data_IF_284358657731
#
_entry.id   IF_284358657731
#
_cell.length_a   1.000
_cell.length_b   1.000
_cell.length_c   1.000
_cell.angle_alpha   90.00
_cell.angle_beta   90.00
_cell.angle_gamma   90.00
#
_symmetry.space_group_name_H-M   'P 1'
#
loop_
_entity.id
_entity.type
_entity.pdbx_description
1 polymer ?
#
# COMPACT_ATOMS: atom_id res chain seq x y z
N UNK A 1 -21.71 -22.14 6.31
CA UNK A 1 -21.34 -21.55 5.39
C UNK A 1 -20.41 -22.63 4.45
N UNK A 2 -20.72 -22.85 3.37
CA UNK A 2 -20.29 -23.64 2.23
C UNK A 2 -19.28 -22.55 1.47
N UNK A 3 -17.67 -23.79 1.80
CA UNK A 3 -16.45 -23.26 1.08
C UNK A 3 -17.01 -22.73 -0.69
N UNK A 4 -17.82 -23.30 -1.18
CA UNK A 4 -17.85 -22.62 -2.40
C UNK A 4 -18.78 -21.13 -2.37
N UNK A 5 -19.04 -21.33 -1.54
CA UNK A 5 -19.55 -19.68 -1.57
C UNK A 5 -18.61 -18.07 -1.21
N UNK A 6 -17.11 -18.45 -0.48
CA UNK A 6 -16.58 -17.98 -0.53
C UNK A 6 -15.99 -17.86 -1.56
N UNK A 7 -14.99 -18.87 -2.49
CA UNK A 7 -14.72 -19.40 -3.86
C UNK A 7 -15.31 -18.42 -4.40
N UNK A 8 -16.82 -18.23 -4.74
CA UNK A 8 -17.66 -17.45 -5.78
C UNK A 8 -17.58 -15.90 -5.15
N UNK A 9 -17.43 -15.33 -4.50
CA UNK A 9 -17.29 -13.86 -4.01
C UNK A 9 -15.86 -13.35 -4.24
N UNK A 10 -15.18 -14.32 -4.17
CA UNK A 10 -13.57 -14.21 -4.87
C UNK A 10 -13.10 -13.65 -5.90
N UNK A 11 -14.06 -14.42 -7.02
CA UNK A 11 -14.55 -14.45 -8.08
C UNK A 11 -14.94 -13.53 -8.84
N UNK A 12 -15.92 -12.82 -8.12
CA UNK A 12 -16.62 -11.75 -8.61
C UNK A 12 -16.56 -10.09 -8.23
N UNK A 13 -14.93 -9.73 -8.00
CA UNK A 13 -14.36 -8.33 -8.14
C UNK A 13 -14.26 -7.98 -9.50
N UNK A 14 -14.96 -6.96 -9.93
CA UNK A 14 -15.11 -6.28 -10.90
C UNK A 14 -13.53 -5.56 -11.15
N UNK A 15 -13.14 -5.30 -12.49
CA UNK A 15 -11.60 -4.42 -12.46
C UNK A 15 -11.57 -3.12 -11.69
N UNK A 16 -13.02 -2.47 -11.77
CA UNK A 16 -12.88 -1.21 -10.88
C UNK A 16 -13.35 -1.57 -9.60
N UNK A 17 -13.24 -2.29 -8.40
CA UNK A 17 -13.42 -2.81 -7.40
C UNK A 17 -12.05 -3.47 -7.03
N UNK A 18 -11.47 -4.29 -8.05
CA UNK A 18 -9.91 -4.05 -7.53
C UNK A 18 -9.01 -2.95 -7.76
N UNK A 19 -9.38 -2.44 -8.80
CA UNK A 19 -8.05 -0.58 -8.64
C UNK A 19 -8.85 -0.25 -7.48
N UNK A 20 -9.73 -0.06 -6.89
CA UNK A 20 -10.58 0.90 -5.97
C UNK A 20 -9.69 0.18 -5.11
N UNK A 21 -9.53 -0.99 -4.17
CA UNK A 21 -8.92 -1.70 -3.28
C UNK A 21 -7.21 -1.66 -3.23
N UNK A 22 -6.75 -1.95 -4.89
CA UNK A 22 -5.48 -1.51 -4.51
C UNK A 22 -4.78 -0.17 -4.31
N UNK A 23 -5.94 0.85 -5.20
CA UNK A 23 -5.41 1.86 -4.48
C UNK A 23 -5.44 2.52 -2.99
N UNK A 24 -6.60 2.29 -2.09
CA UNK A 24 -6.72 2.00 -1.14
C UNK A 24 -5.75 1.30 -0.31
N UNK A 25 -5.11 0.35 -0.72
CA UNK A 25 -4.57 -0.34 -0.32
C UNK A 25 -2.69 -0.09 0.39
N UNK A 26 -2.47 0.73 -1.08
CA UNK A 26 -1.09 1.51 -1.25
C UNK A 26 -1.64 2.76 -0.44
N UNK A 27 -2.48 3.32 -0.32
CA UNK A 27 -2.52 5.10 0.33
C UNK A 27 -2.49 4.40 1.94
N UNK A 28 -3.16 3.39 2.14
CA UNK A 28 -3.12 2.86 3.99
C UNK A 28 -1.35 2.27 4.11
N UNK A 29 -1.01 1.52 2.64
CA UNK A 29 0.06 1.33 3.08
C UNK A 29 1.32 2.41 2.88
N UNK A 30 0.97 3.33 2.82
CA UNK A 30 1.99 4.17 2.66
C UNK A 30 1.94 5.39 3.81
N UNK A 31 1.08 5.79 3.76
CA UNK A 31 0.54 6.92 4.89
C UNK A 31 -0.30 6.60 6.66
N UNK A 32 -0.58 5.21 6.76
CA UNK A 32 -0.61 4.94 7.68
C UNK A 32 -0.03 3.61 8.10
N UNK A 33 0.30 3.09 7.88
CA UNK A 33 1.19 1.86 7.92
C UNK A 33 2.43 2.27 8.86
N UNK A 34 2.77 1.51 9.91
CA UNK A 34 4.10 1.58 10.82
C UNK A 34 4.53 0.20 10.24
N UNK A 35 6.00 0.79 10.15
CA UNK A 35 6.81 -0.21 10.27
C UNK A 35 8.33 -0.58 11.07
N UNK A 36 8.03 -1.67 11.68
CA UNK A 36 9.44 -2.45 12.74
C UNK A 36 10.71 -1.97 12.07
N UNK A 37 11.02 -1.98 10.47
CA UNK A 37 12.48 -2.29 10.40
C UNK A 37 12.63 -0.80 9.64
N UNK A 38 11.43 0.24 9.64
CA UNK A 38 11.75 1.39 9.04
C UNK A 38 11.69 2.55 10.48
N UNK A 39 12.56 1.83 11.81
CA UNK A 39 11.95 2.67 13.11
C UNK A 39 10.85 2.84 13.30
N UNK A 40 9.54 2.11 13.16
CA UNK A 40 8.29 2.24 13.16
C UNK A 40 8.24 3.93 12.40
N UNK A 41 8.49 4.31 11.59
CA UNK A 41 8.37 5.18 10.84
C UNK A 41 6.77 4.63 9.61
N UNK A 42 6.44 5.45 9.00
CA UNK A 42 5.41 5.11 7.65
C UNK A 42 6.49 5.44 6.17
N UNK A 43 6.35 4.26 5.46
CA UNK A 43 6.98 4.10 4.40
C UNK A 43 7.26 5.38 3.66
N UNK A 44 5.90 6.38 3.71
CA UNK A 44 6.15 7.93 3.02
C UNK A 44 6.40 8.66 3.54
N UNK A 45 6.88 8.25 5.15
CA UNK A 45 7.76 8.79 5.82
C UNK A 45 9.15 8.92 5.87
N UNK A 46 9.61 8.27 5.15
CA UNK A 46 11.04 7.84 4.74
C UNK A 46 11.29 8.15 3.15
N UNK A 47 10.57 8.17 2.32
CA UNK A 47 10.57 8.39 1.01
C UNK A 47 10.71 9.90 0.95
N UNK A 48 9.82 10.47 2.13
CA UNK A 48 9.78 11.95 1.55
C UNK A 48 11.13 12.64 2.56
N UNK A 49 11.94 11.68 3.57
CA UNK A 49 13.24 12.77 3.67
C UNK A 49 14.22 11.93 3.18
N UNK A 50 14.13 11.12 2.29
CA UNK A 50 15.28 10.39 1.45
C UNK A 50 15.61 11.41 -0.08
N UNK A 51 13.97 12.41 -0.31
CA UNK A 51 14.22 13.13 -1.36
C UNK A 51 15.24 14.23 -1.41
N UNK A 52 15.53 14.98 -0.28
CA UNK A 52 16.58 15.87 0.12
C UNK A 52 17.87 15.33 -0.30
N UNK A 53 18.35 14.14 0.25
CA UNK A 53 19.34 13.40 -0.31
C UNK A 53 19.79 12.96 -1.89
N UNK A 54 19.02 12.41 -2.34
CA UNK A 54 19.39 12.48 -3.52
C UNK A 54 18.67 13.04 -5.04
N UNK A 55 18.35 14.15 -4.23
CA UNK A 55 18.42 15.74 -5.19
C UNK A 55 20.09 16.19 -5.15
N UNK A 56 20.37 16.38 -3.95
CA UNK A 56 21.88 16.63 -3.54
C UNK A 56 23.01 15.61 -4.27
N UNK A 57 22.81 14.14 -4.32
CA UNK A 57 23.35 13.34 -5.24
C UNK A 57 23.65 13.33 -6.88
N UNK A 58 22.51 14.32 -6.76
CA UNK A 58 22.11 14.20 -8.44
C UNK A 58 22.68 15.58 -9.19
N UNK A 59 23.69 16.26 -8.24
CA UNK A 59 23.67 17.54 -9.16
C UNK A 59 25.58 17.94 -8.90
#
# INVERSE_FOLDING_TARGET
>A
MNMNSLLSVALQMTEGELKAGVTEYIEFYNNKRFHQTLDYKKPMDVYCNLQPQLLLEAA
#
